data_IF_329474056739
#
_entry.id   IF_329474056739
#
_cell.length_a   1.000
_cell.length_b   1.000
_cell.length_c   1.000
_cell.angle_alpha   90.00
_cell.angle_beta   90.00
_cell.angle_gamma   90.00
#
_symmetry.space_group_name_H-M   'P 1'
#
loop_
_entity.id
_entity.type
_entity.pdbx_description
1 polymer ?
#
# COMPACT_ATOMS: atom_id res chain seq x y z
N UNK A 1 -83.82 51.38 -9.42
CA UNK A 1 -84.69 50.55 -9.60
C UNK A 1 -84.35 49.36 -10.63
N UNK A 2 -83.87 48.17 -9.66
CA UNK A 2 -84.58 47.03 -8.85
C UNK A 2 -85.22 46.17 -10.47
N UNK A 3 -85.02 45.07 -10.56
CA UNK A 3 -85.19 43.70 -9.32
C UNK A 3 -84.80 42.17 -10.43
N UNK A 4 -83.83 41.65 -9.79
CA UNK A 4 -84.64 40.41 -9.32
C UNK A 4 -85.69 39.21 -10.22
N UNK A 5 -85.35 38.25 -10.42
CA UNK A 5 -85.16 37.03 -9.07
C UNK A 5 -85.04 35.78 -9.79
N UNK A 6 -84.68 35.00 -8.77
CA UNK A 6 -84.41 33.78 -8.75
C UNK A 6 -84.38 32.39 -9.52
N UNK A 7 -84.30 30.81 -9.53
CA UNK A 7 -83.54 30.60 -8.39
C UNK A 7 -83.62 28.82 -8.70
N UNK A 8 -81.96 28.27 -8.46
CA UNK A 8 -82.11 27.50 -7.83
C UNK A 8 -82.47 25.43 -8.78
N UNK A 9 -81.46 24.93 -8.75
CA UNK A 9 -81.61 22.89 -8.66
C UNK A 9 -80.07 22.76 -8.83
N UNK A 10 -79.55 21.85 -7.90
CA UNK A 10 -79.57 21.05 -6.68
C UNK A 10 -78.11 20.28 -6.29
N UNK A 11 -78.26 19.76 -4.85
CA UNK A 11 -76.57 19.31 -4.80
C UNK A 11 -76.92 18.44 -4.62
N UNK A 12 -75.46 17.36 -4.37
CA UNK A 12 -75.13 16.16 -3.62
C UNK A 12 -73.65 16.05 -3.48
N UNK A 13 -72.97 16.69 -2.43
CA UNK A 13 -72.00 16.11 -1.25
C UNK A 13 -71.75 14.35 -1.67
N UNK A 14 -69.94 14.38 -1.05
CA UNK A 14 -69.78 14.69 0.48
C UNK A 14 -67.95 14.30 0.20
N UNK A 15 -67.02 14.67 0.54
CA UNK A 15 -66.08 14.68 1.97
C UNK A 15 -64.90 13.66 1.85
N UNK A 16 -64.08 14.14 2.66
CA UNK A 16 -62.88 13.31 3.12
C UNK A 16 -61.77 12.97 2.73
N UNK A 17 -60.66 12.55 2.66
CA UNK A 17 -59.61 13.67 3.77
C UNK A 17 -58.50 12.63 3.62
N UNK A 18 -57.54 13.92 4.44
CA UNK A 18 -55.96 13.37 4.43
C UNK A 18 -55.53 11.62 4.79
N UNK A 19 -54.39 11.22 4.78
CA UNK A 19 -53.47 10.36 5.62
C UNK A 19 -51.84 10.82 4.90
N UNK A 20 -51.15 10.94 6.30
CA UNK A 20 -49.81 11.75 5.72
C UNK A 20 -48.45 10.45 5.40
N UNK A 21 -47.40 10.94 5.22
CA UNK A 21 -45.96 10.67 5.43
C UNK A 21 -45.61 9.69 4.51
N UNK A 22 -44.26 9.51 4.18
CA UNK A 22 -42.98 10.29 4.38
C UNK A 22 -41.55 10.51 3.08
N UNK A 23 -40.85 11.37 4.05
CA UNK A 23 -39.36 11.49 3.22
C UNK A 23 -39.39 11.70 1.61
N UNK A 24 -39.11 12.88 1.63
CA UNK A 24 -37.66 13.49 1.62
C UNK A 24 -36.57 13.05 0.44
N UNK A 25 -36.78 14.60 -0.29
CA UNK A 25 -34.87 15.69 0.13
C UNK A 25 -33.96 14.35 -0.32
N UNK A 26 -33.18 15.03 -1.42
CA UNK A 26 -33.00 16.49 -1.56
C UNK A 26 -31.95 16.76 -2.89
N UNK A 27 -32.11 17.59 -3.42
CA UNK A 27 -30.91 18.49 -3.92
C UNK A 27 -29.68 17.81 -4.56
N UNK A 28 -29.81 17.95 -5.84
CA UNK A 28 -28.15 17.75 -6.50
C UNK A 28 -27.60 19.22 -6.24
N UNK A 29 -26.89 18.97 -4.81
CA UNK A 29 -25.78 19.68 -4.69
C UNK A 29 -24.53 19.54 -5.37
N UNK A 30 -23.92 21.03 -5.48
CA UNK A 30 -22.94 20.63 -6.00
C UNK A 30 -21.73 20.38 -5.18
N UNK A 31 -20.76 19.10 -5.93
CA UNK A 31 -19.26 18.60 -5.27
C UNK A 31 -18.56 19.66 -6.06
N UNK A 32 -18.56 20.72 -5.92
CA UNK A 32 -16.96 21.39 -5.67
C UNK A 32 -16.89 21.47 -4.15
N UNK A 33 -15.11 21.78 -4.15
CA UNK A 33 -14.45 21.40 -2.95
C UNK A 33 -13.85 20.06 -2.49
N UNK A 34 -13.45 18.91 -2.99
CA UNK A 34 -12.56 18.19 -2.76
C UNK A 34 -11.30 18.55 -3.32
N UNK A 35 -10.36 19.13 -2.69
CA UNK A 35 -9.25 19.71 -2.96
C UNK A 35 -8.43 19.09 -3.76
N UNK A 36 -8.51 19.03 -5.12
CA UNK A 36 -7.41 18.70 -6.55
C UNK A 36 -6.11 19.44 -6.55
N UNK A 37 -5.53 18.49 -5.55
CA UNK A 37 -3.54 18.67 -5.88
C UNK A 37 -3.01 16.92 -6.29
N UNK A 38 -3.82 16.69 -7.33
CA UNK A 38 -3.71 15.09 -7.85
C UNK A 38 -2.55 15.27 -8.87
N UNK A 39 -1.03 15.22 -8.02
CA UNK A 39 -0.05 15.08 -9.02
C UNK A 39 0.05 13.50 -9.36
N UNK A 40 -0.27 12.92 -10.52
CA UNK A 40 -0.44 11.62 -11.36
C UNK A 40 1.29 11.68 -11.09
N UNK A 41 1.68 10.99 -10.17
CA UNK A 41 3.03 10.32 -10.49
C UNK A 41 2.97 9.11 -12.21
N UNK A 42 3.34 9.11 -13.29
CA UNK A 42 3.75 8.53 -14.09
C UNK A 42 4.35 7.07 -13.21
N UNK A 43 3.35 6.11 -12.56
CA UNK A 43 4.04 5.20 -11.75
C UNK A 43 3.42 4.11 -13.01
N UNK A 44 3.95 2.84 -12.11
CA UNK A 44 4.16 1.22 -13.09
C UNK A 44 2.52 1.34 -13.67
N UNK A 45 2.44 1.43 -14.56
CA UNK A 45 1.52 0.85 -15.53
C UNK A 45 1.02 -0.71 -15.77
N UNK A 46 0.67 -1.94 -14.89
CA UNK A 46 -0.15 -3.09 -14.82
C UNK A 46 -0.42 -3.74 -16.42
N UNK A 47 -0.81 -3.18 -16.98
CA UNK A 47 -1.29 -3.12 -18.68
C UNK A 47 -0.30 -3.46 -19.83
N UNK A 48 1.33 -2.65 -19.36
CA UNK A 48 1.83 -2.98 -20.42
C UNK A 48 2.47 -4.63 -20.18
N UNK A 49 3.03 -4.50 -21.17
CA UNK A 49 3.59 -5.89 -21.76
C UNK A 49 5.11 -5.67 -21.08
N UNK A 50 5.61 -6.67 -19.86
CA UNK A 50 6.53 -6.17 -19.22
C UNK A 50 7.75 -7.52 -20.25
N UNK A 51 8.98 -6.72 -21.30
CA UNK A 51 9.88 -7.36 -21.37
C UNK A 51 10.81 -7.78 -19.90
N UNK A 52 11.27 -8.65 -19.91
CA UNK A 52 12.19 -9.02 -18.68
C UNK A 52 13.28 -9.62 -19.96
N UNK A 53 14.58 -9.15 -19.27
CA UNK A 53 15.78 -9.41 -19.43
C UNK A 53 16.25 -11.14 -18.83
N UNK A 54 16.84 -11.42 -19.98
CA UNK A 54 17.33 -13.12 -19.45
C UNK A 54 18.02 -13.19 -18.53
N UNK A 55 19.11 -12.16 -18.75
CA UNK A 55 19.83 -12.37 -17.70
C UNK A 55 19.42 -12.04 -16.43
N UNK A 56 18.43 -11.32 -16.29
CA UNK A 56 17.86 -10.44 -14.85
C UNK A 56 16.96 -11.66 -14.64
N UNK A 57 16.39 -12.50 -15.60
CA UNK A 57 15.12 -14.10 -14.76
C UNK A 57 16.65 -14.75 -14.41
N UNK A 58 17.45 -15.31 -14.54
CA UNK A 58 18.24 -15.90 -14.28
C UNK A 58 19.83 -15.31 -12.96
N UNK A 59 19.47 -14.25 -13.24
CA UNK A 59 20.21 -13.54 -12.02
C UNK A 59 18.72 -14.06 -10.96
N UNK A 60 17.96 -13.55 -10.65
CA UNK A 60 17.12 -14.12 -10.11
C UNK A 60 16.58 -15.28 -9.07
N UNK A 61 16.87 -16.66 -10.15
CA UNK A 61 17.03 -18.04 -9.80
C UNK A 61 18.23 -18.18 -9.53
N UNK A 62 19.26 -17.57 -9.71
CA UNK A 62 20.59 -17.67 -9.06
C UNK A 62 21.11 -17.39 -7.84
N UNK A 63 20.02 -16.19 -7.16
CA UNK A 63 20.03 -15.52 -5.78
C UNK A 63 19.13 -16.63 -5.19
N UNK A 64 17.77 -17.02 -5.87
CA UNK A 64 16.97 -17.92 -4.88
C UNK A 64 17.88 -18.88 -4.70
N UNK A 65 18.45 -19.87 -5.50
CA UNK A 65 18.87 -21.10 -5.39
C UNK A 65 19.98 -21.00 -4.43
N UNK A 66 21.15 -20.05 -3.93
CA UNK A 66 22.10 -19.72 -3.40
C UNK A 66 21.59 -19.19 -2.14
N UNK A 67 20.30 -18.80 -2.13
CA UNK A 67 20.03 -18.56 -0.02
C UNK A 67 19.80 -19.94 -0.08
N UNK A 68 18.47 -20.82 -0.58
CA UNK A 68 18.31 -22.07 -0.32
C UNK A 68 19.75 -22.95 -0.15
N UNK A 69 20.62 -23.12 -1.06
CA UNK A 69 21.88 -23.70 -0.65
C UNK A 69 22.60 -23.20 1.20
N UNK A 70 22.72 -21.80 1.04
CA UNK A 70 23.00 -20.94 1.82
C UNK A 70 22.33 -21.90 3.44
N UNK A 71 20.85 -21.55 3.33
CA UNK A 71 20.03 -22.17 4.44
C UNK A 71 20.15 -23.45 4.92
N UNK A 72 20.54 -24.52 3.91
CA UNK A 72 21.06 -25.83 4.20
C UNK A 72 22.65 -26.16 4.74
N UNK A 73 23.35 -25.24 4.26
CA UNK A 73 24.54 -25.44 4.85
C UNK A 73 24.90 -24.64 5.93
N UNK A 74 24.28 -23.52 6.49
CA UNK A 74 24.78 -22.44 7.34
C UNK A 74 23.47 -21.86 8.43
N UNK A 75 22.22 -22.38 8.25
CA UNK A 75 21.19 -22.84 8.82
C UNK A 75 20.44 -21.43 8.05
N UNK A 76 19.26 -21.02 8.56
CA UNK A 76 18.26 -20.13 7.81
C UNK A 76 18.83 -19.06 8.73
N UNK A 77 19.02 -18.88 9.86
CA UNK A 77 19.06 -17.74 10.68
C UNK A 77 20.59 -16.35 10.40
N UNK A 78 21.88 -17.36 10.36
CA UNK A 78 22.70 -16.91 9.56
C UNK A 78 22.62 -16.55 7.88
N UNK A 79 22.43 -17.51 7.02
CA UNK A 79 21.87 -17.02 5.81
C UNK A 79 20.69 -15.96 5.38
N UNK A 80 19.93 -15.80 6.45
CA UNK A 80 18.79 -14.64 6.31
C UNK A 80 19.79 -13.58 6.82
N UNK A 81 20.18 -13.54 8.13
CA UNK A 81 21.18 -12.06 8.53
C UNK A 81 22.26 -11.39 7.54
N UNK A 82 23.26 -12.59 6.82
CA UNK A 82 23.90 -12.28 5.81
C UNK A 82 23.49 -11.25 4.86
N UNK A 83 22.85 -12.15 4.13
CA UNK A 83 21.80 -11.20 3.45
C UNK A 83 20.86 -10.14 3.07
N UNK A 84 20.18 -9.88 4.41
CA UNK A 84 19.21 -8.98 4.63
C UNK A 84 19.93 -7.68 4.69
N UNK A 85 21.16 -8.01 5.41
CA UNK A 85 22.45 -7.00 5.73
C UNK A 85 23.04 -5.99 4.51
N UNK A 86 23.23 -6.87 3.49
CA UNK A 86 23.51 -6.66 2.16
C UNK A 86 22.41 -6.36 1.66
N UNK A 87 21.34 -6.18 1.05
CA UNK A 87 20.22 -6.00 0.83
C UNK A 87 19.93 -4.62 1.98
N UNK A 88 19.61 -4.46 2.85
CA UNK A 88 19.53 -3.33 3.82
C UNK A 88 20.16 -2.54 3.11
N UNK A 89 21.65 -2.90 3.60
CA UNK A 89 22.76 -1.39 3.17
C UNK A 89 22.24 -0.67 1.69
N UNK A 90 22.01 -1.35 0.81
CA UNK A 90 21.49 -0.65 -0.55
C UNK A 90 20.34 -0.42 -0.76
N UNK A 91 19.23 -0.94 0.22
CA UNK A 91 17.62 -0.10 0.47
C UNK A 91 17.96 1.71 0.81
N UNK A 92 18.58 1.04 2.32
CA UNK A 92 18.70 2.51 3.02
C UNK A 92 19.55 3.60 2.39
N UNK A 93 20.86 2.82 1.81
CA UNK A 93 21.30 3.93 0.92
C UNK A 93 20.09 4.47 -0.09
N UNK A 94 19.63 4.28 -0.91
CA UNK A 94 18.54 4.42 -1.95
C UNK A 94 17.29 5.28 -0.95
N UNK A 95 16.85 4.93 -0.08
CA UNK A 95 16.06 5.54 1.05
C UNK A 95 16.80 7.09 1.25
N UNK A 96 17.43 7.16 1.42
CA UNK A 96 18.56 8.05 1.96
C UNK A 96 19.69 9.23 1.09
N UNK A 97 19.50 9.03 -0.12
CA UNK A 97 19.53 9.52 -1.74
C UNK A 97 19.40 10.68 -1.69
N UNK A 98 19.62 12.11 -2.01
CA UNK A 98 18.86 13.55 -2.14
C UNK A 98 18.73 13.45 -3.60
N UNK A 99 19.32 12.98 -4.24
CA UNK A 99 19.30 13.05 -6.05
C UNK A 99 18.37 11.72 -6.38
N UNK A 100 17.64 10.99 -5.37
CA UNK A 100 17.40 9.35 -6.18
C UNK A 100 16.43 9.35 -7.54
N UNK A 101 16.78 8.47 -8.21
CA UNK A 101 16.02 7.86 -9.49
C UNK A 101 16.19 6.79 -9.52
N UNK A 102 14.85 6.18 -9.61
CA UNK A 102 14.72 4.54 -9.72
C UNK A 102 15.34 4.00 -10.48
N UNK A 103 15.96 4.39 -12.09
CA UNK A 103 16.33 4.00 -13.07
C UNK A 103 17.97 4.04 -12.86
N UNK A 104 18.54 4.94 -11.74
CA UNK A 104 19.79 4.57 -11.75
C UNK A 104 20.23 3.15 -10.22
N UNK A 105 19.19 2.51 -10.28
CA UNK A 105 19.09 1.58 -9.18
C UNK A 105 19.52 0.27 -10.21
N UNK A 106 20.94 0.03 -9.83
CA UNK A 106 21.52 -1.90 -10.50
C UNK A 106 20.59 -2.73 -10.34
N UNK A 107 20.33 -3.12 -11.66
CA UNK A 107 19.52 -4.15 -11.54
C UNK A 107 20.12 -5.59 -10.81
N UNK A 108 20.73 -5.84 -10.59
CA UNK A 108 21.53 -6.43 -9.47
C UNK A 108 21.37 -6.60 -8.15
N UNK A 109 21.16 -5.13 -8.30
CA UNK A 109 20.31 -4.67 -6.88
C UNK A 109 19.00 -5.16 -6.73
N UNK A 110 18.48 -4.61 -6.94
CA UNK A 110 16.82 -4.68 -7.46
C UNK A 110 16.45 -6.23 -7.56
N UNK A 111 16.97 -6.98 -8.09
CA UNK A 111 17.15 -8.58 -8.22
C UNK A 111 17.21 -9.20 -6.95
N UNK A 112 18.14 -8.48 -5.98
CA UNK A 112 18.58 -9.06 -4.86
C UNK A 112 17.60 -8.71 -4.20
N UNK A 113 17.05 -7.45 -3.68
CA UNK A 113 15.53 -7.20 -3.31
C UNK A 113 14.70 -7.33 -3.31
N UNK A 114 14.40 -8.08 -4.56
CA UNK A 114 12.72 -8.93 -4.71
C UNK A 114 12.69 -10.12 -4.63
N UNK A 115 13.93 -10.68 -4.65
CA UNK A 115 14.29 -12.03 -4.24
C UNK A 115 14.34 -12.51 -2.38
N UNK A 116 14.57 -11.64 -1.98
CA UNK A 116 14.90 -11.46 -1.02
C UNK A 116 13.05 -11.10 -0.01
N UNK A 117 12.81 -10.85 -1.02
CA UNK A 117 11.18 -9.96 0.28
C UNK A 117 10.45 -11.54 -0.23
N UNK A 118 10.82 -12.58 -1.54
CA UNK A 118 10.22 -13.27 -2.18
C UNK A 118 10.25 -14.68 -0.63
N UNK A 119 11.81 -14.83 -0.72
CA UNK A 119 12.49 -15.72 0.38
C UNK A 119 12.13 -16.00 1.89
N UNK A 120 11.89 -14.34 2.41
CA UNK A 120 11.98 -14.05 3.22
C UNK A 120 10.84 -13.18 3.87
N UNK A 121 9.59 -13.17 3.96
CA UNK A 121 8.49 -12.43 4.63
C UNK A 121 9.00 -11.40 6.21
N UNK A 122 9.81 -11.99 6.44
CA UNK A 122 10.33 -10.98 7.96
C UNK A 122 11.14 -9.84 7.40
N UNK A 123 12.12 -10.48 6.53
CA UNK A 123 12.89 -9.81 5.67
C UNK A 123 11.81 -8.57 4.90
N UNK A 124 10.98 -9.08 3.96
CA UNK A 124 9.89 -7.98 4.04
C UNK A 124 9.39 -7.14 5.03
N UNK A 125 9.18 -7.62 5.85
CA UNK A 125 8.25 -6.92 6.50
C UNK A 125 9.23 -5.79 8.13
N UNK A 126 10.45 -6.20 8.26
CA UNK A 126 11.22 -5.57 8.22
C UNK A 126 11.76 -4.26 7.81
N UNK A 127 12.19 -4.87 6.27
CA UNK A 127 12.39 -2.89 5.07
C UNK A 127 10.90 -2.24 5.14
N UNK A 128 9.61 -3.27 5.17
CA UNK A 128 8.33 -2.17 5.89
C UNK A 128 8.65 -1.35 6.83
N UNK A 129 8.95 -1.97 7.99
CA UNK A 129 9.67 -0.84 9.22
C UNK A 129 10.54 0.07 8.96
N UNK A 130 11.40 -0.11 8.08
CA UNK A 130 12.44 1.16 7.52
C UNK A 130 11.71 2.55 7.13
N UNK A 131 10.22 2.06 7.03
CA UNK A 131 9.49 3.20 5.89
C UNK A 131 8.60 3.96 6.76
N UNK A 132 7.79 2.97 7.67
CA UNK A 132 6.57 3.61 8.50
C UNK A 132 7.08 3.89 10.09
N UNK A 133 8.44 3.17 10.28
CA UNK A 133 8.76 3.17 11.84
C UNK A 133 9.61 4.75 11.75
N UNK A 134 9.52 5.28 12.75
CA UNK A 134 9.60 7.08 13.22
C UNK A 134 11.40 6.68 13.15
N UNK A 135 12.17 7.81 12.27
CA UNK A 135 13.21 7.63 11.71
C UNK A 135 14.39 7.65 12.57
N UNK A 136 13.90 7.94 13.94
CA UNK A 136 15.02 8.04 15.17
C UNK A 136 15.11 6.70 16.22
N UNK A 137 14.84 5.59 15.72
CA UNK A 137 14.09 4.68 16.42
C UNK A 137 14.91 3.18 16.53
N UNK A 138 15.80 3.17 15.16
CA UNK A 138 15.84 2.20 14.71
C UNK A 138 17.43 1.89 14.05
N UNK A 139 18.64 1.50 14.26
CA UNK A 139 19.46 1.18 13.98
C UNK A 139 20.03 -0.14 12.39
N UNK A 140 20.23 -0.27 11.88
CA UNK A 140 20.37 -1.48 10.67
C UNK A 140 20.32 -2.70 11.69
N UNK A 141 21.31 -2.97 12.62
CA UNK A 141 20.67 -3.86 13.74
C UNK A 141 19.85 -4.30 14.30
N UNK A 142 18.83 -3.92 14.63
CA UNK A 142 17.16 -3.69 14.84
C UNK A 142 16.56 -4.70 13.71
N UNK A 143 16.32 -3.19 12.34
CA UNK A 143 16.04 -4.21 11.58
C UNK A 143 16.86 -5.94 10.70
N UNK A 144 17.93 -5.89 10.95
CA UNK A 144 18.68 -7.14 11.23
C UNK A 144 17.93 -7.87 11.95
N UNK A 145 17.80 -7.43 13.33
CA UNK A 145 16.91 -8.80 14.49
C UNK A 145 15.74 -8.91 13.78
N UNK A 146 14.54 -8.15 13.13
CA UNK A 146 13.05 -8.43 12.95
C UNK A 146 13.26 -8.99 11.89
N UNK A 147 14.34 -9.36 11.04
CA UNK A 147 14.61 -10.39 10.24
C UNK A 147 14.69 -11.55 9.80
N UNK A 148 15.72 -11.75 10.75
CA UNK A 148 16.34 -12.99 11.50
C UNK A 148 15.50 -13.68 12.63
N UNK A 149 15.10 -12.84 13.30
CA UNK A 149 14.58 -13.56 14.55
C UNK A 149 12.99 -12.94 14.49
N UNK A 150 12.11 -12.96 14.28
CA UNK A 150 10.77 -12.08 13.99
C UNK A 150 9.74 -12.76 14.99
N UNK A 151 10.01 -13.84 15.64
CA UNK A 151 9.10 -14.52 16.51
C UNK A 151 9.80 -14.48 17.84
N UNK A 152 11.34 -13.60 17.92
CA UNK A 152 11.53 -13.41 19.71
C UNK A 152 10.41 -12.67 19.86
N UNK A 153 10.24 -13.32 21.25
CA UNK A 153 8.78 -12.11 22.00
C UNK A 153 9.06 -10.64 22.20
N UNK A 154 10.96 -10.39 22.70
CA UNK A 154 11.23 -8.88 22.01
C UNK A 154 11.03 -8.03 20.53
N UNK A 155 11.18 -8.83 19.76
CA UNK A 155 11.13 -8.36 18.39
C UNK A 155 10.01 -8.37 17.90
N UNK A 156 8.88 -9.79 18.45
CA UNK A 156 7.64 -9.84 17.95
C UNK A 156 7.10 -8.45 18.41
N UNK A 157 6.73 -8.32 20.06
CA UNK A 157 6.34 -7.20 20.72
C UNK A 157 6.72 -5.89 20.43
N UNK A 158 8.13 -5.84 19.64
CA UNK A 158 8.60 -3.94 19.67
C UNK A 158 8.26 -3.76 18.48
N UNK A 159 7.80 -4.83 17.01
CA UNK A 159 7.53 -4.28 15.82
C UNK A 159 5.64 -4.17 16.32
N UNK A 160 5.33 -4.60 16.68
CA UNK A 160 3.60 -4.69 16.58
C UNK A 160 3.34 -3.43 18.02
N UNK A 161 3.97 -2.37 19.17
CA UNK A 161 4.25 -1.13 19.31
C UNK A 161 4.71 -0.43 18.44
N UNK A 162 5.48 -0.68 17.62
CA UNK A 162 5.83 0.44 16.72
C UNK A 162 4.68 0.70 15.84
N UNK A 163 4.43 -0.04 15.02
CA UNK A 163 3.65 -0.02 13.98
C UNK A 163 2.04 0.56 13.88
N UNK A 164 1.69 -0.08 15.79
CA UNK A 164 0.53 0.56 16.12
C UNK A 164 0.91 2.14 16.69
N UNK A 165 2.31 2.97 17.18
CA UNK A 165 2.40 3.82 17.38
C UNK A 165 2.33 4.77 15.95
N UNK A 166 3.30 4.37 15.30
CA UNK A 166 2.92 4.61 13.61
C UNK A 166 1.29 4.91 13.19
N UNK A 167 0.91 4.04 13.33
CA UNK A 167 -0.89 3.84 12.43
C UNK A 167 -1.60 5.06 13.40
N UNK A 168 -1.69 5.15 14.42
CA UNK A 168 -2.26 6.28 15.61
C UNK A 168 -1.61 7.39 15.51
N UNK A 169 -0.45 7.99 14.87
CA UNK A 169 0.37 8.91 15.18
C UNK A 169 -0.68 10.43 13.87
N UNK A 170 -0.64 11.34 14.59
CA UNK A 170 -1.48 12.43 13.75
C UNK A 170 -0.63 13.45 13.08
N UNK A 171 0.56 13.17 13.38
CA UNK A 171 1.93 13.99 12.62
C UNK A 171 2.08 12.69 10.98
N UNK A 172 2.00 13.98 10.28
CA UNK A 172 2.64 13.11 9.26
C UNK A 172 3.70 12.49 9.10
N UNK A 173 3.86 11.30 8.63
CA UNK A 173 5.41 10.40 8.73
C UNK A 173 5.95 11.19 7.48
N UNK A 174 7.31 10.38 7.46
CA UNK A 174 8.06 11.09 6.09
C UNK A 174 7.51 10.66 5.02
N UNK A 175 6.76 11.02 4.27
CA UNK A 175 5.82 10.63 3.07
C UNK A 175 7.01 10.72 1.79
N UNK A 176 8.05 11.55 2.04
CA UNK A 176 8.58 11.25 1.05
C UNK A 176 9.73 9.84 1.24
N UNK A 177 10.04 9.36 1.69
CA UNK A 177 10.66 8.06 2.03
C UNK A 177 9.73 7.21 2.41
N UNK A 178 8.81 7.12 2.16
CA UNK A 178 8.15 6.15 1.90
C UNK A 178 7.08 5.94 -0.11
N UNK A 179 7.39 7.36 -0.38
CA UNK A 179 7.18 7.16 -1.88
C UNK A 179 8.49 6.34 -2.61
N UNK A 180 9.31 7.15 -1.75
CA UNK A 180 10.82 6.69 -2.65
C UNK A 180 10.63 5.09 -2.40
N UNK A 181 10.53 4.17 -1.07
CA UNK A 181 10.38 2.98 -1.26
C UNK A 181 9.42 2.38 -2.46
N UNK A 182 8.28 3.32 -2.29
CA UNK A 182 7.20 2.72 -3.70
C UNK A 182 7.90 2.35 -5.04
N UNK A 183 8.71 3.67 -5.30
CA UNK A 183 9.30 3.80 -6.65
C UNK A 183 10.21 2.95 -6.73
N UNK A 184 11.31 2.21 -5.91
CA UNK A 184 12.57 1.32 -5.66
C UNK A 184 11.38 -0.37 -6.05
N UNK A 185 11.16 -0.01 -5.34
CA UNK A 185 9.69 -1.47 -5.68
C UNK A 185 8.83 -1.63 -6.77
N UNK A 186 8.04 -0.46 -7.36
CA UNK A 186 7.87 -0.66 -8.45
C UNK A 186 9.09 -0.80 -9.71
N UNK A 187 10.44 -0.48 -9.48
CA UNK A 187 11.29 -0.56 -11.05
C UNK A 187 11.87 -2.00 -10.74
N UNK A 188 11.90 -2.77 -9.08
CA UNK A 188 12.22 -3.93 -9.15
C UNK A 188 11.27 -4.57 -9.81
N UNK A 189 10.18 -4.57 -10.03
CA UNK A 189 9.18 -5.16 -10.52
C UNK A 189 8.78 -5.15 -11.48
N UNK A 190 9.10 -3.92 -12.39
CA UNK A 190 9.59 -3.75 -13.82
C UNK A 190 10.72 -5.00 -14.48
N UNK A 191 11.94 -5.55 -13.51
CA UNK A 191 13.13 -5.88 -13.83
C UNK A 191 13.36 -7.05 -14.12
N UNK A 192 12.20 -7.96 -12.84
CA UNK A 192 12.16 -9.17 -12.19
C UNK A 192 11.10 -9.84 -12.79
N UNK A 193 11.51 -11.29 -13.64
CA UNK A 193 10.11 -12.34 -13.45
C UNK A 193 9.04 -12.10 -12.42
N UNK A 194 7.76 -12.40 -13.34
CA UNK A 194 6.39 -12.34 -12.30
C UNK A 194 6.86 -13.42 -10.98
N UNK A 195 7.44 -14.25 -10.81
CA UNK A 195 7.79 -14.92 -9.80
C UNK A 195 8.28 -14.44 -8.52
N UNK A 196 8.38 -12.86 -8.96
CA UNK A 196 9.81 -12.38 -8.03
C UNK A 196 9.34 -10.98 -7.74
N UNK A 197 8.11 -10.79 -8.28
CA UNK A 197 7.40 -9.22 -8.76
C UNK A 197 6.46 -8.98 -7.87
N UNK A 198 5.70 -10.08 -7.41
CA UNK A 198 4.40 -9.75 -6.49
C UNK A 198 4.40 -9.09 -5.36
N UNK A 199 5.77 -9.83 -4.50
CA UNK A 199 6.47 -9.11 -3.26
C UNK A 199 6.64 -7.30 -3.41
N UNK A 200 7.20 -7.31 -3.93
CA UNK A 200 7.83 -5.61 -4.71
C UNK A 200 6.30 -4.79 -4.64
N UNK A 201 5.58 -5.22 -5.60
CA UNK A 201 4.41 -4.91 -5.83
C UNK A 201 3.12 -4.92 -4.53
N UNK A 202 3.26 -6.01 -3.56
CA UNK A 202 2.65 -5.62 -2.64
C UNK A 202 3.20 -4.29 -1.20
N UNK A 203 4.41 -4.22 -1.31
CA UNK A 203 5.42 -3.32 -0.39
C UNK A 203 4.91 -1.77 -0.94
N UNK A 204 5.15 -2.08 -2.13
CA UNK A 204 4.30 -0.14 -3.17
C UNK A 204 3.45 0.10 -2.85
N UNK A 205 2.17 -1.31 -2.64
CA UNK A 205 0.94 -0.76 -1.95
C UNK A 205 0.90 -0.46 -1.29
N UNK A 206 1.34 -1.37 -0.35
CA UNK A 206 1.19 -0.79 1.51
C UNK A 206 1.41 0.73 1.55
N UNK A 207 3.13 1.00 0.71
CA UNK A 207 3.60 2.68 0.83
C UNK A 207 2.13 3.19 0.46
N UNK A 208 1.88 2.94 -0.73
CA UNK A 208 0.66 4.08 -1.53
C UNK A 208 -0.34 3.87 -0.19
N UNK A 209 -0.96 3.16 0.58
CA UNK A 209 -2.00 2.60 1.19
C UNK A 209 -1.83 4.03 2.39
N UNK A 210 -0.50 3.51 2.92
CA UNK A 210 -0.16 4.24 4.20
C UNK A 210 -0.22 5.47 3.63
N UNK A 211 -0.25 6.17 2.55
CA UNK A 211 0.20 7.91 2.40
C UNK A 211 -1.15 8.48 1.43
N UNK A 212 -1.99 7.43 1.20
CA UNK A 212 -3.46 7.69 1.07
C UNK A 212 -3.49 7.82 -0.84
N UNK A 213 -2.56 7.20 -1.71
CA UNK A 213 -2.25 7.33 -3.08
C UNK A 213 -3.06 6.23 -3.37
N UNK A 214 -4.24 6.53 -4.25
CA UNK A 214 -5.45 5.80 -4.99
C UNK A 214 -4.94 4.97 -5.89
N UNK A 215 -3.06 4.84 -6.26
CA UNK A 215 -2.76 3.89 -7.13
C UNK A 215 -2.84 2.19 -6.03
N UNK A 216 -2.87 2.43 -5.29
CA UNK A 216 -3.20 1.60 -4.29
C UNK A 216 -3.92 0.28 -4.24
N UNK A 217 -5.13 0.40 -4.44
CA UNK A 217 -5.87 -0.58 -4.99
C UNK A 217 -5.49 -1.44 -6.41
N UNK A 218 -4.90 -0.51 -7.37
CA UNK A 218 -4.61 -1.61 -8.39
C UNK A 218 -3.26 -2.01 -8.23
N UNK A 219 -2.43 -1.41 -8.17
CA UNK A 219 -1.08 -2.26 -7.26
C UNK A 219 -1.30 -3.23 -6.41
N UNK A 220 -2.16 -3.90 -5.36
CA UNK A 220 -2.53 -4.62 -4.50
C UNK A 220 -3.23 -5.94 -5.61
N UNK A 221 -4.34 -5.31 -6.57
CA UNK A 221 -4.86 -6.00 -7.32
C UNK A 221 -3.95 -6.50 -8.71
N UNK A 222 -2.50 -6.48 -8.69
CA UNK A 222 -1.91 -6.48 -9.74
C UNK A 222 -1.05 -7.75 -8.47
N UNK A 223 -0.58 -7.16 -8.00
CA UNK A 223 -0.16 -8.20 -6.97
C UNK A 223 -0.18 -9.22 -6.58
N UNK A 224 -1.68 -9.53 -6.38
CA UNK A 224 -2.18 -10.80 -6.42
C UNK A 224 -2.57 -11.37 -7.60
N UNK A 225 -2.87 -10.92 -8.95
CA UNK A 225 -2.76 -11.40 -10.17
C UNK A 225 -1.47 -12.03 -10.54
N UNK A 226 -0.24 -11.95 -9.99
CA UNK A 226 1.37 -12.27 -10.16
C UNK A 226 1.46 -13.41 -9.35
N UNK A 227 0.75 -13.07 -8.05
CA UNK A 227 0.75 -14.44 -6.87
C UNK A 227 -0.55 -14.50 -6.08
N UNK A 228 -1.71 -15.56 -6.31
CA UNK A 228 -2.86 -15.47 -5.08
C UNK A 228 -2.88 -15.91 -4.40
N UNK A 229 -1.66 -15.74 -4.12
CA UNK A 229 -1.32 -16.40 -2.00
C UNK A 229 -0.63 -15.53 -1.68
N UNK A 230 -1.16 -13.88 -2.31
CA UNK A 230 -0.21 -12.51 -1.75
C UNK A 230 -0.77 -12.39 -1.07
N UNK A 231 -0.97 -12.38 0.40
CA UNK A 231 -1.24 -12.17 1.72
C UNK A 231 -1.34 -10.43 1.91
N UNK A 232 -0.11 -9.71 1.90
CA UNK A 232 -0.36 -8.38 1.81
C UNK A 232 -0.74 -7.68 1.63
N UNK A 233 -1.11 -8.08 -0.37
CA UNK A 233 -2.26 -7.22 -0.98
C UNK A 233 -3.20 -7.53 -0.66
N UNK A 234 -3.35 -8.72 -0.10
CA UNK A 234 -5.04 -9.29 0.54
C UNK A 234 -5.29 -8.38 1.75
N UNK A 235 -4.36 -8.19 2.57
CA UNK A 235 -4.48 -7.28 3.73
C UNK A 235 -5.13 -5.98 3.55
N UNK A 236 -4.28 -5.26 2.47
CA UNK A 236 -4.28 -3.68 1.68
C UNK A 236 -5.87 -3.45 1.22
N UNK A 237 -6.08 -4.73 0.53
CA UNK A 237 -7.10 -4.75 -0.25
C UNK A 237 -8.49 -4.38 1.19
N UNK A 238 -8.97 -5.31 1.67
CA UNK A 238 -9.28 -5.37 3.00
C UNK A 238 -9.34 -4.14 3.59
N UNK A 239 -8.25 -3.19 4.10
CA UNK A 239 -8.22 -2.06 4.48
C UNK A 239 -8.82 -1.52 4.06
N UNK A 240 -8.57 -0.91 2.35
CA UNK A 240 -9.31 -0.30 1.14
C UNK A 240 -10.90 -0.43 1.19
N UNK A 241 -11.34 -1.39 1.65
CA UNK A 241 -12.95 -1.57 1.64
C UNK A 241 -13.50 -1.49 2.67
N UNK A 242 -12.41 -1.25 3.35
CA UNK A 242 -13.57 -0.87 5.50
C UNK A 242 -13.03 0.99 5.34
N UNK A 243 -12.72 1.56 4.96
CA UNK A 243 -12.02 2.73 4.57
C UNK A 243 -11.06 2.79 5.98
N UNK A 244 -9.77 1.58 6.38
CA UNK A 244 -9.13 1.63 7.32
C UNK A 244 -7.68 2.54 6.56
N UNK A 245 -7.65 3.23 7.55
CA UNK A 245 -6.22 3.99 7.49
C UNK A 245 -5.72 4.61 8.46
N UNK A 246 -3.87 4.98 8.00
CA UNK A 246 -3.40 5.57 9.34
C UNK A 246 -3.67 6.98 9.78
N UNK A 247 -3.89 7.43 11.41
CA UNK A 247 -4.99 8.41 11.50
C UNK A 247 -4.78 9.68 11.03
N UNK A 248 -3.11 10.25 10.52
CA UNK A 248 -2.45 11.09 9.98
C UNK A 248 -2.73 11.44 8.58
N UNK A 249 -3.91 10.72 8.20
CA UNK A 249 -4.76 11.10 7.03
C UNK A 249 -6.30 11.62 6.96
N UNK A 250 -6.38 11.34 8.27
CA UNK A 250 -7.91 11.94 8.70
C UNK A 250 -7.43 13.56 8.98
N UNK A 251 -6.41 14.18 9.41
CA UNK A 251 -6.16 15.38 9.57
C UNK A 251 -5.49 16.28 8.83
N UNK A 252 -5.80 15.40 7.57
CA UNK A 252 -5.38 16.64 6.24
C UNK A 252 -6.34 17.39 6.14
N UNK A 253 -6.13 18.60 6.00
CA UNK A 253 -7.09 19.80 5.40
C UNK A 253 -7.74 20.38 4.39
#
# INVERSE_FOLDING_TARGET
MGSYNEETKRNETTMDENIESTNRDASIGTAEAVGTLFVPLEGFEPDEDRIIDERDAERCQTLHERYRERCRDRGPDEATGERFAEVCADWLAWLDADDFDPFDCEAERLCALAVLMTDSLASRDALIMTLVAPGDTHDAADFAGFAVHPHAPGNAARMERELNAAFTAQEPPDVERILRGVEICERAAQIVPDAFAAHPLAVASYGMWWTGDARALKTAAHAIMLDEGMRLAGIILTALLRGVAPQWLETRP
#
